data_IF_686166284543
#
_entry.id   IF_686166284543
#
_cell.length_a   1.000
_cell.length_b   1.000
_cell.length_c   1.000
_cell.angle_alpha   90.00
_cell.angle_beta   90.00
_cell.angle_gamma   90.00
#
_symmetry.space_group_name_H-M   'P 1'
#
loop_
_entity.id
_entity.type
_entity.pdbx_description
1 polymer ?
#
# COMPACT_ATOMS: atom_id res chain seq x y z
N UNK A 1 -25.20 4.64 -33.91
CA UNK A 1 -24.13 3.76 -33.90
C UNK A 1 -23.35 3.41 -33.10
N UNK A 2 -22.82 4.52 -32.68
CA UNK A 2 -21.66 4.69 -31.73
C UNK A 2 -22.05 4.05 -30.24
N UNK A 3 -23.04 4.30 -29.70
CA UNK A 3 -23.34 3.58 -28.10
C UNK A 3 -23.60 1.78 -28.06
N UNK A 4 -23.95 1.81 -29.65
CA UNK A 4 -24.33 0.45 -29.10
C UNK A 4 -22.87 -0.30 -29.45
N UNK A 5 -22.31 -0.18 -30.28
CA UNK A 5 -20.71 -0.38 -30.40
C UNK A 5 -20.25 -0.53 -28.77
N UNK A 6 -19.73 0.24 -28.31
CA UNK A 6 -19.68 0.59 -26.78
C UNK A 6 -19.78 -0.42 -25.49
N UNK A 7 -21.79 -0.51 -26.16
CA UNK A 7 -21.84 -1.47 -25.04
C UNK A 7 -21.78 -3.08 -25.56
N UNK A 8 -21.56 -3.05 -26.73
CA UNK A 8 -20.71 -4.31 -26.75
C UNK A 8 -19.47 -5.15 -26.81
N UNK A 9 -18.63 -3.71 -26.59
CA UNK A 9 -17.32 -4.23 -26.09
C UNK A 9 -17.24 -3.91 -24.56
N UNK A 10 -17.91 -3.17 -23.80
CA UNK A 10 -17.98 -3.50 -22.46
C UNK A 10 -18.73 -4.44 -22.34
N UNK A 11 -19.59 -5.64 -22.50
CA UNK A 11 -20.21 -6.51 -22.09
C UNK A 11 -18.90 -7.63 -22.67
N UNK A 12 -18.60 -7.85 -23.83
CA UNK A 12 -17.51 -8.74 -23.94
C UNK A 12 -16.45 -9.11 -23.18
N UNK A 13 -15.73 -7.31 -22.45
CA UNK A 13 -14.86 -7.45 -21.10
C UNK A 13 -15.73 -8.08 -19.93
N UNK A 14 -16.56 -7.70 -19.94
CA UNK A 14 -16.99 -8.53 -18.54
C UNK A 14 -17.60 -10.01 -18.48
N UNK A 15 -17.64 -9.96 -19.96
CA UNK A 15 -17.73 -11.72 -20.05
C UNK A 15 -16.41 -12.28 -19.38
N UNK A 16 -15.25 -11.97 -20.22
CA UNK A 16 -14.04 -12.07 -20.44
C UNK A 16 -13.24 -12.24 -18.89
N UNK A 17 -14.53 -11.54 -17.73
CA UNK A 17 -13.63 -11.47 -16.48
C UNK A 17 -14.67 -12.05 -15.63
N UNK A 18 -15.56 -12.62 -15.68
CA UNK A 18 -16.54 -13.45 -15.28
C UNK A 18 -16.36 -14.62 -14.51
N UNK A 19 -15.76 -15.29 -15.49
CA UNK A 19 -15.21 -17.05 -15.13
C UNK A 19 -14.06 -17.16 -13.73
N UNK A 20 -13.10 -16.09 -13.63
CA UNK A 20 -12.18 -16.35 -12.76
C UNK A 20 -11.29 -14.74 -12.26
N UNK A 21 -11.36 -15.37 -11.40
CA UNK A 21 -9.89 -14.00 -10.78
C UNK A 21 -8.94 -14.25 -11.31
N UNK A 22 -8.74 -15.02 -12.74
CA UNK A 22 -7.06 -15.25 -13.49
C UNK A 22 -8.18 -14.83 -14.60
N UNK A 23 -8.70 -15.08 -15.14
CA UNK A 23 -9.25 -14.71 -16.21
C UNK A 23 -9.86 -13.32 -16.30
N UNK A 24 -10.11 -12.30 -15.19
CA UNK A 24 -9.94 -10.92 -14.59
C UNK A 24 -8.48 -10.11 -15.24
N UNK A 25 -8.04 -11.01 -14.18
CA UNK A 25 -6.12 -10.68 -14.73
C UNK A 25 -5.50 -11.15 -15.78
N UNK A 26 -5.96 -11.68 -16.60
CA UNK A 26 -5.96 -11.63 -17.96
C UNK A 26 -6.88 -11.28 -18.96
N UNK A 27 -7.73 -10.48 -19.16
CA UNK A 27 -8.30 -9.50 -19.34
C UNK A 27 -8.08 -8.01 -19.01
N UNK A 28 -7.38 -8.14 -17.92
CA UNK A 28 -6.76 -6.30 -17.58
C UNK A 28 -5.31 -6.55 -17.99
N UNK A 29 -4.74 -7.74 -17.73
CA UNK A 29 -3.22 -7.97 -18.86
C UNK A 29 -3.35 -6.94 -20.88
N UNK A 30 -4.37 -7.83 -21.26
CA UNK A 30 -4.69 -7.40 -22.82
C UNK A 30 -4.57 -5.90 -22.51
N UNK A 31 -6.13 -5.34 -21.33
CA UNK A 31 -6.21 -4.03 -21.96
C UNK A 31 -4.89 -3.17 -21.33
N UNK A 32 -4.09 -3.70 -20.28
CA UNK A 32 -2.68 -2.81 -20.33
C UNK A 32 -2.11 -2.89 -21.89
N UNK A 33 -1.69 -3.67 -22.66
CA UNK A 33 -0.88 -3.78 -23.34
C UNK A 33 -1.43 -2.80 -24.78
N UNK A 34 -3.03 -2.86 -24.88
CA UNK A 34 -3.81 -1.64 -25.40
C UNK A 34 -3.47 -0.28 -24.67
N UNK A 35 -3.70 0.07 -23.61
CA UNK A 35 -2.81 1.15 -23.05
C UNK A 35 -1.85 1.72 -23.46
N UNK A 36 -0.89 1.17 -23.03
CA UNK A 36 0.58 1.05 -23.77
C UNK A 36 0.82 1.24 -24.70
N UNK A 37 0.29 0.63 -26.12
CA UNK A 37 0.17 0.89 -27.28
C UNK A 37 -0.88 2.36 -28.24
N UNK A 38 0.24 3.31 -28.34
CA UNK A 38 -0.22 4.99 -28.83
C UNK A 38 -1.26 4.85 -29.21
N UNK A 39 -1.77 3.28 -30.09
CA UNK A 39 -2.85 3.21 -31.73
C UNK A 39 -4.31 3.00 -30.99
N UNK A 40 -4.28 2.14 -29.87
CA UNK A 40 -5.19 1.86 -29.26
C UNK A 40 -4.98 2.01 -27.74
N UNK A 41 -4.46 3.26 -27.26
CA UNK A 41 -4.71 3.78 -25.89
C UNK A 41 -5.77 4.58 -25.75
N UNK A 42 -6.65 5.35 -26.59
CA UNK A 42 -8.01 6.19 -26.71
C UNK A 42 -9.12 5.01 -26.53
N UNK A 43 -8.64 3.75 -27.48
CA UNK A 43 -10.05 3.26 -27.29
C UNK A 43 -10.37 1.91 -25.98
N UNK A 44 -9.05 2.03 -25.39
CA UNK A 44 -9.24 1.10 -24.48
C UNK A 44 -8.83 1.43 -23.40
N UNK A 45 -9.09 3.14 -23.22
CA UNK A 45 -9.39 4.10 -22.53
C UNK A 45 -10.96 4.66 -22.18
N UNK A 46 -11.29 4.55 -23.20
CA UNK A 46 -12.69 4.67 -23.57
C UNK A 46 -13.66 3.37 -22.95
N UNK A 47 -12.77 2.10 -23.31
CA UNK A 47 -13.70 1.22 -22.82
C UNK A 47 -13.69 0.82 -21.42
N UNK A 48 -12.35 1.33 -20.91
CA UNK A 48 -12.14 1.41 -19.28
C UNK A 48 -13.11 1.81 -18.53
N UNK A 49 -13.48 3.78 -19.39
CA UNK A 49 -13.99 4.66 -19.04
C UNK A 49 -16.19 4.21 -19.15
N UNK A 50 -16.19 3.41 -19.84
CA UNK A 50 -17.51 2.91 -19.96
C UNK A 50 -17.80 1.53 -18.82
N UNK A 51 -17.04 0.84 -18.46
CA UNK A 51 -17.07 -0.14 -17.75
C UNK A 51 -17.15 0.42 -16.16
N UNK A 52 -16.38 1.76 -16.19
CA UNK A 52 -16.51 2.10 -14.79
C UNK A 52 -17.92 2.97 -14.70
N UNK A 53 -18.65 3.09 -15.57
CA UNK A 53 -20.02 4.08 -15.29
C UNK A 53 -20.81 3.10 -15.51
N UNK A 54 -20.90 1.64 -16.18
CA UNK A 54 -21.92 0.98 -15.44
C UNK A 54 -21.86 0.55 -14.69
N UNK A 55 -21.02 0.85 -13.32
CA UNK A 55 -20.57 0.36 -12.08
C UNK A 55 -20.60 1.48 -11.08
N UNK A 56 -20.91 2.75 -11.83
CA UNK A 56 -21.25 4.21 -10.80
C UNK A 56 -22.14 4.19 -9.33
N UNK A 57 -23.45 2.74 -9.70
CA UNK A 57 -23.63 2.75 -8.56
C UNK A 57 -23.45 1.62 -7.55
N UNK A 58 -23.30 2.76 -5.77
CA UNK A 58 -22.34 1.66 -4.97
C UNK A 58 -22.86 0.29 -4.52
N UNK A 59 -24.29 0.42 -4.94
CA UNK A 59 -24.44 -1.60 -4.76
C UNK A 59 -24.31 -2.06 -5.81
N UNK A 60 -23.91 -1.71 -7.52
CA UNK A 60 -23.70 -2.21 -8.48
C UNK A 60 -22.02 -2.89 -8.32
N UNK A 61 -21.27 -1.59 -7.42
CA UNK A 61 -19.67 -1.93 -7.44
C UNK A 61 -19.30 -3.15 -6.94
N UNK A 62 -20.46 -3.23 -5.27
CA UNK A 62 -20.01 -4.66 -4.42
C UNK A 62 -20.23 -5.91 -5.68
N UNK A 63 -21.66 -6.04 -6.31
CA UNK A 63 -22.07 -6.98 -7.18
C UNK A 63 -20.93 -7.28 -8.16
N UNK A 64 -20.57 -6.22 -8.43
CA UNK A 64 -19.62 -6.12 -9.78
C UNK A 64 -17.86 -7.11 -9.44
N UNK A 65 -17.73 -7.04 -8.03
CA UNK A 65 -16.58 -7.43 -7.54
C UNK A 65 -16.93 -9.20 -7.46
N UNK A 66 -17.55 -9.22 -6.39
CA UNK A 66 -17.63 -11.01 -7.06
C UNK A 66 -18.01 -11.75 -8.44
N UNK A 67 -18.97 -10.77 -9.21
CA UNK A 67 -19.27 -11.60 -10.19
C UNK A 67 -18.35 -11.48 -11.46
N UNK A 68 -17.42 -10.68 -11.24
CA UNK A 68 -16.32 -10.32 -12.43
C UNK A 68 -15.09 -10.22 -12.00
N UNK A 69 -14.54 -10.01 -10.91
CA UNK A 69 -13.52 -10.30 -9.95
C UNK A 69 -12.81 -9.19 -9.93
N UNK A 70 -12.97 -8.60 -10.37
CA UNK A 70 -12.94 -6.64 -10.51
C UNK A 70 -13.77 -5.51 -10.36
N UNK A 71 -13.10 -4.81 -10.31
CA UNK A 71 -13.73 -3.02 -9.52
C UNK A 71 -13.24 -2.09 -10.21
N UNK A 72 -13.86 -1.01 -10.91
CA UNK A 72 -13.25 -0.03 -11.07
C UNK A 72 -14.07 1.50 -10.84
N UNK A 73 -13.49 2.26 -9.80
CA UNK A 73 -14.61 2.65 -8.47
C UNK A 73 -13.24 4.41 -8.35
N UNK A 74 -13.46 5.14 -7.79
CA UNK A 74 -12.93 6.53 -7.37
C UNK A 74 -12.54 6.28 -5.73
N UNK A 75 -11.43 6.32 -5.79
CA UNK A 75 -10.93 6.54 -4.68
C UNK A 75 -10.57 8.52 -4.41
N UNK A 76 -11.33 8.66 -3.41
CA UNK A 76 -11.34 9.89 -2.44
C UNK A 76 -10.36 10.06 -1.79
N UNK A 77 -9.11 11.03 -2.10
CA UNK A 77 -7.72 11.22 -1.26
C UNK A 77 -8.17 12.23 -0.30
N UNK A 78 -9.60 13.19 -0.47
CA UNK A 78 -9.81 14.07 0.70
C UNK A 78 -11.25 14.06 1.01
N UNK A 79 -11.15 12.84 2.08
CA UNK A 79 -12.79 12.91 2.43
C UNK A 79 -13.67 14.42 3.10
N UNK A 80 -12.32 15.16 3.37
CA UNK A 80 -12.96 16.67 4.33
C UNK A 80 -13.70 17.71 3.03
N UNK A 81 -12.99 17.21 2.14
CA UNK A 81 -13.70 18.16 0.87
C UNK A 81 -14.78 17.81 0.15
N UNK A 82 -15.01 16.98 0.55
CA UNK A 82 -16.26 15.80 -0.09
C UNK A 82 -17.75 16.74 -0.74
N UNK A 83 -18.23 16.80 -1.46
CA UNK A 83 -19.08 18.03 -2.33
C UNK A 83 -18.41 19.43 -2.79
N UNK A 84 -16.85 19.25 -2.55
CA UNK A 84 -16.59 20.32 -3.16
C UNK A 84 -16.21 20.67 -4.70
N UNK A 85 -16.14 21.52 -5.71
CA UNK A 85 -15.51 21.40 -6.91
C UNK A 85 -13.76 20.67 -7.35
N UNK A 86 -13.38 20.87 -5.72
CA UNK A 86 -11.83 20.53 -6.02
C UNK A 86 -11.25 18.97 -5.35
N UNK A 87 -12.38 18.86 -4.67
CA UNK A 87 -12.51 17.03 -4.09
C UNK A 87 -11.37 16.30 -5.50
N UNK A 88 -10.12 16.10 -4.84
CA UNK A 88 -9.38 15.45 -5.61
C UNK A 88 -9.60 13.51 -5.78
N UNK A 89 -9.68 12.93 -6.73
CA UNK A 89 -10.34 11.49 -6.72
C UNK A 89 -8.95 10.85 -7.50
N UNK A 90 -8.69 9.83 -7.73
CA UNK A 90 -8.25 8.93 -8.36
C UNK A 90 -9.37 7.79 -9.02
N UNK A 91 -9.38 7.48 -9.93
CA UNK A 91 -10.10 6.29 -10.62
C UNK A 91 -8.77 4.85 -10.74
N UNK A 92 -9.40 4.09 -9.98
CA UNK A 92 -8.77 3.11 -9.84
C UNK A 92 -9.35 1.84 -10.19
N UNK A 93 -8.68 0.84 -11.00
CA UNK A 93 -9.28 -0.80 -11.20
C UNK A 93 -8.50 -1.36 -9.66
N UNK A 94 -9.31 -2.49 -9.07
CA UNK A 94 -9.11 -3.29 -8.22
C UNK A 94 -9.28 -4.50 -8.51
N UNK A 95 -8.59 -5.51 -8.45
CA UNK A 95 -8.94 -7.01 -8.12
C UNK A 95 -8.41 -7.72 -7.18
N UNK A 96 -8.90 -8.96 -6.94
CA UNK A 96 -9.21 -9.51 -5.50
C UNK A 96 -7.52 -9.93 -4.96
N UNK A 97 -7.16 -10.52 -5.76
CA UNK A 97 -5.46 -10.60 -5.07
C UNK A 97 -4.15 -9.81 -5.06
N UNK A 98 -5.06 -8.59 -4.88
CA UNK A 98 -4.17 -7.14 -4.19
C UNK A 98 -5.16 -6.58 -3.33
N UNK A 99 -4.51 -5.77 -2.62
CA UNK A 99 -4.88 -5.23 -1.50
C UNK A 99 -5.30 -3.56 -1.83
N UNK A 100 -6.92 -3.12 -1.32
CA UNK A 100 -7.93 -2.37 -1.32
C UNK A 100 -7.40 -1.49 -0.94
N UNK A 101 -7.45 0.23 -1.01
CA UNK A 101 -7.32 1.38 -0.43
C UNK A 101 -8.07 0.92 1.05
N UNK A 102 -7.94 1.41 2.00
CA UNK A 102 -8.24 0.65 3.40
C UNK A 102 -7.82 1.66 4.58
N UNK A 103 -8.65 2.05 5.56
CA UNK A 103 -7.72 2.86 6.37
C UNK A 103 -6.28 2.23 7.04
N UNK A 104 -5.72 1.39 6.75
CA UNK A 104 -4.62 1.51 6.78
C UNK A 104 -3.93 2.12 6.01
N UNK A 105 -3.62 2.42 4.62
CA UNK A 105 -3.20 3.03 3.76
C UNK A 105 -3.71 4.53 3.67
N UNK A 106 -4.96 4.60 4.07
CA UNK A 106 -5.01 5.77 4.18
C UNK A 106 -4.80 7.12 5.24
N UNK A 107 -4.71 6.31 6.47
CA UNK A 107 -4.19 6.23 7.63
C UNK A 107 -2.56 7.22 7.36
N UNK A 108 -1.70 6.18 6.07
CA UNK A 108 -0.47 6.11 5.53
C UNK A 108 -0.24 7.74 4.80
N UNK A 109 -1.44 8.01 3.87
CA UNK A 109 -1.19 8.69 3.33
C UNK A 109 -1.47 10.26 3.73
N UNK A 110 -2.37 10.17 4.67
CA UNK A 110 -2.35 11.11 5.32
C UNK A 110 -1.23 11.51 6.71
N UNK A 111 -0.43 10.95 7.44
CA UNK A 111 0.76 10.96 7.77
C UNK A 111 1.91 11.38 6.83
N UNK A 112 1.82 11.11 5.42
CA UNK A 112 2.56 11.88 4.26
C UNK A 112 2.35 12.69 3.87
N UNK A 113 0.72 13.51 4.82
CA UNK A 113 0.35 14.65 4.37
C UNK A 113 0.64 15.75 5.70
N UNK A 114 1.03 15.53 6.41
CA UNK A 114 1.52 16.01 8.12
C UNK A 114 2.90 16.93 7.96
N UNK A 115 3.98 16.35 6.53
CA UNK A 115 4.97 16.94 6.19
C UNK A 115 4.77 17.97 5.35
N UNK A 116 5.75 18.82 5.53
CA UNK A 116 5.55 19.95 4.15
C UNK A 116 5.34 19.77 3.16
N UNK A 117 4.93 19.99 2.03
CA UNK A 117 4.69 20.01 0.44
C UNK A 117 6.02 19.87 0.14
N UNK A 118 6.96 20.57 0.27
CA UNK A 118 8.79 20.62 -0.09
C UNK A 118 9.39 19.34 0.45
N UNK A 119 8.40 18.25 0.93
CA UNK A 119 9.49 17.29 1.27
C UNK A 119 9.42 16.39 0.04
N UNK A 120 8.39 16.28 -0.81
CA UNK A 120 8.56 15.23 -1.63
C UNK A 120 8.67 16.54 -3.10
N UNK A 121 8.30 17.19 -3.54
CA UNK A 121 8.90 18.23 -4.37
C UNK A 121 10.05 18.20 -4.99
N UNK A 122 9.83 18.00 -6.39
CA UNK A 122 11.53 17.53 -6.94
C UNK A 122 12.48 16.45 -6.43
N UNK A 123 12.14 15.85 -5.40
CA UNK A 123 12.62 14.36 -5.30
C UNK A 123 12.93 13.25 -6.03
N UNK A 124 13.41 11.95 -5.63
CA UNK A 124 13.21 10.72 -6.35
C UNK A 124 12.90 10.28 -5.35
N UNK A 125 11.58 9.75 -5.38
CA UNK A 125 10.72 8.70 -3.96
C UNK A 125 10.95 7.35 -4.91
N UNK A 126 11.22 6.26 -3.40
CA UNK A 126 10.53 5.10 -3.53
C UNK A 126 9.43 4.54 -2.72
N UNK A 127 8.75 4.04 -3.66
CA UNK A 127 7.35 3.52 -2.46
C UNK A 127 7.05 1.96 -2.56
N UNK A 128 7.58 1.66 -1.26
CA UNK A 128 7.34 0.16 -1.18
C UNK A 128 5.85 -0.99 -0.81
N UNK A 129 6.10 -1.92 -1.23
CA UNK A 129 4.75 -2.25 -1.56
C UNK A 129 3.34 -1.69 -2.09
N UNK A 130 3.88 -1.22 -3.28
CA UNK A 130 3.19 -0.20 -4.09
C UNK A 130 1.39 -0.65 -4.19
N UNK A 131 1.37 -2.22 -4.06
CA UNK A 131 -0.11 -2.54 -4.53
C UNK A 131 -0.59 -2.44 -6.17
N UNK A 132 -1.99 -1.64 -5.63
CA UNK A 132 -2.57 -1.23 -6.93
C UNK A 132 -1.84 0.68 -7.27
N UNK A 133 -1.16 0.75 -6.53
CA UNK A 133 -0.43 1.82 -7.15
C UNK A 133 -0.22 3.76 -6.21
N UNK A 134 -1.79 3.00 -6.22
CA UNK A 134 -2.87 4.56 -5.88
C UNK A 134 -2.02 5.42 -4.65
N UNK A 135 -1.23 4.96 -4.11
CA UNK A 135 -0.57 5.97 -2.94
C UNK A 135 0.61 6.86 -3.77
N UNK A 136 0.83 6.54 -4.69
CA UNK A 136 2.26 6.89 -5.36
C UNK A 136 1.95 7.17 -6.47
N UNK A 137 0.92 7.34 -7.20
CA UNK A 137 0.01 7.63 -7.97
C UNK A 137 -0.79 9.39 -7.37
N UNK A 138 -1.50 9.11 -6.54
CA UNK A 138 -1.87 10.25 -5.37
C UNK A 138 -0.38 11.40 -5.03
N UNK A 139 0.35 10.68 -4.26
CA UNK A 139 1.61 11.49 -4.31
C UNK A 139 2.16 12.51 -5.36
N UNK A 140 2.69 11.71 -6.87
CA UNK A 140 2.79 12.45 -7.61
C UNK A 140 2.01 13.52 -8.09
N UNK A 141 0.80 13.53 -8.07
CA UNK A 141 -0.25 14.31 -7.85
C UNK A 141 -0.54 15.69 -7.79
N UNK A 142 -0.29 15.25 -5.96
CA UNK A 142 -0.18 16.45 -5.28
C UNK A 142 1.07 16.80 -4.79
N UNK A 143 2.50 16.21 -4.90
CA UNK A 143 3.70 16.81 -4.37
C UNK A 143 4.84 17.16 -5.54
N UNK A 144 4.15 16.95 -6.85
CA UNK A 144 5.09 16.80 -7.93
C UNK A 144 6.67 16.15 -7.88
N UNK A 145 6.89 15.46 -7.38
CA UNK A 145 8.14 15.09 -7.20
C UNK A 145 8.81 14.83 -8.68
N UNK A 146 10.37 14.67 -8.61
CA UNK A 146 11.35 14.66 -9.33
C UNK A 146 10.79 13.03 -10.30
N UNK A 147 10.46 12.13 -9.68
CA UNK A 147 10.37 10.61 -10.14
C UNK A 147 10.05 9.92 -9.19
N UNK A 148 9.06 8.60 -8.76
CA UNK A 148 8.06 7.74 -8.12
C UNK A 148 8.68 6.26 -8.39
N UNK A 149 9.22 6.15 -8.32
CA UNK A 149 9.50 4.23 -8.51
C UNK A 149 8.37 3.39 -7.59
N UNK A 150 7.34 3.00 -7.42
CA UNK A 150 6.76 2.10 -6.91
C UNK A 150 6.61 0.98 -7.34
N UNK A 151 6.90 0.11 -6.31
CA UNK A 151 8.02 -1.07 -5.89
C UNK A 151 6.95 -2.22 -5.30
N UNK A 152 6.77 -3.21 -6.16
CA UNK A 152 6.36 -4.30 -5.26
C UNK A 152 6.83 -6.00 -5.74
N UNK A 153 6.91 -6.94 -5.08
CA UNK A 153 7.09 -8.05 -5.12
C UNK A 153 5.92 -9.17 -6.13
N UNK A 154 4.65 -8.52 -5.92
CA UNK A 154 4.16 -9.04 -6.52
C UNK A 154 3.72 -8.48 -8.12
N UNK A 155 3.83 -9.32 -9.15
CA UNK A 155 3.93 -8.80 -10.70
C UNK A 155 2.23 -8.48 -10.62
N UNK A 156 1.25 -9.17 -10.66
CA UNK A 156 -0.46 -8.40 -10.42
C UNK A 156 -0.35 -7.12 -10.24
N UNK A 157 0.13 -6.77 -8.75
CA UNK A 157 0.23 -5.61 -8.73
C UNK A 157 0.90 -4.42 -9.53
N UNK A 158 2.06 -4.91 -9.65
CA UNK A 158 2.69 -4.06 -11.01
C UNK A 158 1.66 -3.90 -11.71
N UNK A 159 1.48 -4.55 -12.84
CA UNK A 159 0.20 -4.79 -13.83
C UNK A 159 -0.66 -4.12 -13.61
N UNK A 160 -1.51 -3.76 -12.38
CA UNK A 160 -2.64 -3.02 -12.04
C UNK A 160 -2.54 -1.89 -11.65
N UNK A 161 -1.23 -1.43 -11.06
CA UNK A 161 -1.04 -0.01 -10.52
C UNK A 161 -0.27 0.52 -12.07
N UNK A 162 0.02 -0.05 -13.19
CA UNK A 162 -0.05 0.64 -14.44
C UNK A 162 -1.10 0.82 -15.15
N UNK A 163 -2.00 0.00 -15.11
CA UNK A 163 -3.33 0.49 -15.39
C UNK A 163 -4.00 1.68 -14.92
N UNK A 164 -3.67 1.32 -13.82
CA UNK A 164 -4.00 2.70 -12.82
C UNK A 164 -3.41 3.83 -12.99
N UNK A 165 -2.33 3.98 -13.16
CA UNK A 165 -1.52 4.90 -13.39
C UNK A 165 -2.19 5.77 -15.02
N UNK A 166 -2.24 4.59 -16.00
CA UNK A 166 -3.15 5.15 -17.46
C UNK A 166 -4.75 5.74 -17.34
N UNK A 167 -5.28 5.13 -16.13
CA UNK A 167 -6.53 5.92 -15.83
C UNK A 167 -6.35 6.90 -15.17
N UNK A 168 -5.96 7.53 -14.83
CA UNK A 168 -5.07 8.53 -13.90
C UNK A 168 -4.26 10.15 -14.89
N UNK A 169 -3.60 9.13 -15.54
CA UNK A 169 -2.59 10.08 -17.08
C UNK A 169 -3.77 10.96 -17.61
N UNK A 170 -4.59 10.14 -18.63
CA UNK A 170 -5.10 10.64 -19.53
C UNK A 170 -6.54 10.59 -19.41
N UNK A 171 -7.46 11.96 -20.05
CA UNK A 171 -8.81 11.87 -19.68
C UNK A 171 -9.70 10.69 -20.75
N UNK A 172 -10.85 10.24 -20.42
CA UNK A 172 -12.16 9.49 -21.09
C UNK A 172 -11.65 9.78 -22.58
N UNK A 173 -11.00 10.70 -23.39
CA UNK A 173 -10.55 10.68 -24.79
C UNK A 173 -9.61 10.71 -25.54
N UNK A 174 -8.59 10.22 -23.92
CA UNK A 174 -6.97 9.51 -24.21
C UNK A 174 -6.11 10.78 -24.60
N UNK A 175 -6.20 11.92 -24.07
CA UNK A 175 -5.99 13.11 -24.00
C UNK A 175 -5.01 12.97 -22.50
N UNK A 176 -3.28 13.49 -22.73
CA UNK A 176 -2.91 13.64 -21.99
C UNK A 176 -3.57 14.44 -20.76
N UNK A 177 -3.11 13.97 -19.65
CA UNK A 177 -3.24 15.37 -18.50
C UNK A 177 -2.14 15.89 -17.88
N UNK A 178 -1.76 17.12 -18.39
CA UNK A 178 -0.76 17.92 -18.22
C UNK A 178 -0.92 18.17 -16.23
N UNK A 179 0.04 18.53 -15.78
CA UNK A 179 0.05 19.35 -14.27
C UNK A 179 0.63 20.60 -14.58
N UNK A 180 1.17 21.44 -13.50
CA UNK A 180 1.46 22.74 -13.67
C UNK A 180 2.20 22.89 -13.70
N UNK A 181 3.59 21.84 -14.12
CA UNK A 181 4.69 21.84 -15.28
C UNK A 181 4.74 21.55 -16.15
N UNK A 182 3.56 21.28 -16.71
CA UNK A 182 3.63 20.79 -18.11
C UNK A 182 3.93 19.33 -18.15
N UNK A 183 4.45 18.40 -17.27
CA UNK A 183 4.44 16.85 -16.77
C UNK A 183 3.19 16.16 -16.86
N UNK A 184 3.27 14.91 -17.18
CA UNK A 184 1.77 14.20 -16.77
C UNK A 184 2.65 13.09 -15.99
N UNK A 185 1.09 12.27 -15.47
CA UNK A 185 1.80 11.46 -14.54
C UNK A 185 2.57 9.81 -14.97
N UNK A 186 2.64 9.99 -16.02
CA UNK A 186 3.53 9.09 -16.86
C UNK A 186 5.04 9.50 -16.64
N UNK A 187 5.63 11.17 -16.53
CA UNK A 187 6.68 11.75 -16.84
C UNK A 187 7.01 11.47 -15.00
N UNK A 188 6.59 11.07 -14.38
CA UNK A 188 6.51 11.18 -12.69
C UNK A 188 6.47 9.63 -12.29
N UNK A 189 5.82 8.76 -12.72
CA UNK A 189 5.63 7.59 -11.66
C UNK A 189 5.64 6.38 -12.83
N UNK A 190 6.35 5.47 -12.28
CA UNK A 190 7.03 3.96 -12.97
C UNK A 190 6.78 2.86 -11.61
N UNK A 191 6.66 1.63 -12.54
CA UNK A 191 6.28 0.34 -11.63
C UNK A 191 7.56 -0.22 -11.85
N UNK A 192 7.68 -0.93 -10.83
CA UNK A 192 8.64 -2.40 -11.18
C UNK A 192 8.34 -3.26 -10.10
N UNK A 193 8.99 -4.49 -10.36
CA UNK A 193 8.79 -5.57 -9.85
C UNK A 193 10.33 -5.87 -9.27
N UNK A 194 10.11 -5.69 -7.85
CA UNK A 194 10.72 -5.47 -6.76
C UNK A 194 10.37 -6.56 -5.15
N UNK A 195 11.64 -7.31 -5.15
CA UNK A 195 11.83 -7.23 -3.24
C UNK A 195 12.13 -6.39 -2.66
N UNK A 196 11.79 -5.79 -1.94
CA UNK A 196 12.32 -4.09 -1.99
C UNK A 196 12.37 -3.47 -2.40
N UNK A 197 13.56 -3.12 -2.17
CA UNK A 197 14.63 -2.06 -2.75
C UNK A 197 15.71 -2.50 -3.66
N UNK A 198 15.77 -3.79 -4.26
CA UNK A 198 16.56 -4.79 -5.16
C UNK A 198 16.38 -4.12 -6.63
N UNK A 199 15.47 -3.42 -6.76
CA UNK A 199 15.41 -2.96 -8.43
C UNK A 199 16.50 -1.75 -7.65
N UNK A 200 16.42 -1.15 -7.10
CA UNK A 200 17.16 0.93 -7.06
C UNK A 200 18.47 -0.06 -6.30
N UNK A 201 19.23 -0.72 -5.94
CA UNK A 201 20.08 -1.26 -5.37
C UNK A 201 20.87 -1.69 -6.94
N UNK A 202 19.84 -2.63 -7.99
CA UNK A 202 20.56 -2.80 -8.97
C UNK A 202 20.86 -2.18 -10.08
N UNK A 203 19.76 -0.60 -9.98
CA UNK A 203 19.97 -0.12 -11.21
C UNK A 203 20.52 1.16 -10.67
N UNK A 204 21.10 1.25 -9.26
CA UNK A 204 22.00 2.34 -8.70
C UNK A 204 21.28 2.97 -8.30
N UNK A 205 20.41 3.27 -8.23
CA UNK A 205 19.22 5.03 -7.73
C UNK A 205 19.62 5.27 -6.61
N UNK A 206 19.75 6.46 -6.08
CA UNK A 206 20.30 7.37 -5.40
C UNK A 206 18.37 7.90 -5.02
N UNK A 207 18.11 7.73 -3.58
CA UNK A 207 16.61 8.20 -3.31
C UNK A 207 16.99 9.19 -2.18
N UNK A 208 16.01 10.11 -2.87
CA UNK A 208 15.73 11.60 -1.85
C UNK A 208 14.45 10.57 -0.30
N UNK A 209 13.88 9.53 -1.11
CA UNK A 209 12.58 9.64 0.08
C UNK A 209 12.48 8.26 -0.33
N UNK A 210 11.88 7.17 0.87
CA UNK A 210 11.80 5.76 0.65
C UNK A 210 10.24 5.70 1.85
N UNK A 211 9.59 5.65 1.36
CA UNK A 211 8.17 4.88 1.78
C UNK A 211 7.37 4.01 1.40
N UNK A 212 6.91 3.42 2.89
CA UNK A 212 6.29 2.14 2.89
C UNK A 212 5.00 2.04 3.40
N UNK A 213 4.23 1.44 2.84
CA UNK A 213 2.99 0.76 3.47
C UNK A 213 3.30 -0.87 3.30
N UNK A 214 4.11 -1.46 3.84
CA UNK A 214 4.43 -2.85 3.55
C UNK A 214 3.90 -3.64 4.94
N UNK A 215 3.64 -5.00 4.46
CA UNK A 215 2.83 -5.96 5.09
C UNK A 215 3.67 -6.17 6.71
N UNK A 216 2.74 -5.99 7.44
CA UNK A 216 3.25 -6.62 8.96
C UNK A 216 2.86 -7.48 9.44
N UNK A 217 3.41 -8.61 9.17
CA UNK A 217 2.52 -9.57 9.36
C UNK A 217 3.58 -10.81 10.74
N UNK A 218 2.46 -11.25 11.69
CA UNK A 218 3.64 -12.08 12.19
C UNK A 218 2.81 -13.33 11.57
N UNK A 219 4.06 -14.57 11.66
CA UNK A 219 3.89 -15.63 11.40
C UNK A 219 4.54 -16.68 12.31
N UNK A 220 3.72 -17.28 13.23
CA UNK A 220 4.47 -17.94 14.68
C UNK A 220 4.32 -19.38 13.81
N UNK A 221 3.53 -19.50 12.97
CA UNK A 221 3.43 -20.96 12.10
C UNK A 221 3.28 -20.91 10.99
N UNK A 222 4.15 -20.74 10.12
CA UNK A 222 4.68 -21.30 8.48
C UNK A 222 3.51 -22.16 7.98
N UNK A 223 3.06 -23.49 8.42
CA UNK A 223 2.47 -24.15 7.90
C UNK A 223 1.20 -24.03 7.84
N UNK A 224 0.49 -23.37 9.19
CA UNK A 224 -0.58 -22.83 8.44
C UNK A 224 -1.10 -21.91 8.23
N UNK A 225 -0.42 -20.66 7.66
CA UNK A 225 -0.19 -19.91 6.75
C UNK A 225 0.03 -20.30 5.32
N UNK A 226 0.71 -21.06 5.11
CA UNK A 226 0.61 -22.04 4.17
C UNK A 226 -0.61 -22.70 3.95
N UNK A 227 -1.15 -23.30 4.28
CA UNK A 227 -2.82 -23.69 4.13
C UNK A 227 -3.55 -22.74 4.25
N UNK A 228 -3.71 -21.59 4.26
CA UNK A 228 -4.95 -20.88 4.35
C UNK A 228 -4.46 -20.04 2.78
N UNK A 229 -3.20 -19.96 2.62
CA UNK A 229 -2.48 -19.72 0.76
C UNK A 229 -3.02 -20.65 -0.13
N UNK A 230 -2.92 -21.86 0.17
CA UNK A 230 -3.15 -23.03 -1.17
C UNK A 230 -4.48 -23.04 -1.67
N UNK A 231 -5.70 -22.69 -0.64
CA UNK A 231 -7.26 -23.15 -0.94
C UNK A 231 -7.84 -22.14 -1.65
N UNK A 232 -7.02 -21.04 -1.83
CA UNK A 232 -8.07 -19.78 -2.56
C UNK A 232 -7.09 -18.65 -3.50
N UNK A 233 -6.01 -19.29 -3.88
CA UNK A 233 -4.86 -17.71 -4.52
C UNK A 233 -4.03 -18.73 -6.00
N UNK A 234 -3.98 -17.82 -6.94
CA UNK A 234 -2.79 -18.27 -8.15
C UNK A 234 -1.17 -18.17 -7.73
N UNK A 235 -0.78 -19.20 -8.41
CA UNK A 235 0.48 -19.02 -8.22
C UNK A 235 1.49 -18.40 -7.88
N UNK A 236 1.10 -16.66 -8.40
CA UNK A 236 1.49 -15.88 -8.40
C UNK A 236 1.73 -15.10 -6.85
N UNK A 237 0.23 -14.50 -6.59
CA UNK A 237 0.01 -15.02 -5.29
C UNK A 237 0.36 -15.08 -4.28
N UNK A 238 0.55 -16.75 -4.21
CA UNK A 238 1.08 -17.87 -3.47
C UNK A 238 2.64 -17.13 -2.97
N UNK A 239 3.62 -16.83 -4.03
CA UNK A 239 4.59 -16.75 -4.31
C UNK A 239 4.62 -15.14 -3.68
N UNK A 240 4.25 -14.28 -3.87
CA UNK A 240 4.30 -13.16 -3.55
C UNK A 240 4.07 -13.31 -1.57
N UNK A 241 2.84 -13.96 -1.32
CA UNK A 241 2.13 -13.86 -0.02
C UNK A 241 3.03 -14.88 1.00
N UNK A 242 3.78 -16.14 -0.01
CA UNK A 242 4.64 -16.71 1.15
C UNK A 242 6.30 -15.78 1.30
N UNK A 243 6.67 -14.87 0.28
CA UNK A 243 7.80 -14.04 0.45
C UNK A 243 7.14 -12.72 1.58
N UNK A 244 6.54 -12.53 1.91
CA UNK A 244 5.82 -11.42 2.98
C UNK A 244 5.77 -12.50 4.57
N UNK A 245 5.32 -13.61 4.36
CA UNK A 245 5.04 -14.26 5.90
C UNK A 245 6.68 -15.23 5.77
N UNK A 246 7.61 -15.07 5.12
CA UNK A 246 9.08 -15.55 5.04
C UNK A 246 9.82 -14.50 6.75
N UNK A 247 10.19 -15.33 7.45
CA UNK A 247 10.95 -14.81 8.88
C UNK A 247 12.59 -14.30 7.85
N UNK A 248 12.73 -13.08 7.70
CA UNK A 248 13.78 -12.49 7.49
C UNK A 248 14.75 -12.19 8.21
N UNK A 249 14.94 -12.96 9.17
CA UNK A 249 16.33 -13.70 10.33
C UNK A 249 16.80 -12.42 10.79
N UNK A 250 15.68 -11.54 11.35
CA UNK A 250 16.01 -10.50 12.46
C UNK A 250 14.92 -10.75 13.54
N UNK A 251 15.45 -10.30 14.95
CA UNK A 251 14.70 -10.14 15.77
C UNK A 251 13.69 -9.62 16.15
N UNK A 252 13.41 -8.44 15.01
CA UNK A 252 12.04 -8.29 15.01
C UNK A 252 10.78 -8.84 14.08
N UNK A 253 11.08 -10.16 13.74
CA UNK A 253 10.44 -11.16 13.60
C UNK A 253 9.50 -12.08 13.98
N UNK A 254 9.77 -11.62 15.75
CA UNK A 254 8.86 -11.87 16.95
C UNK A 254 7.95 -10.86 16.54
N UNK A 255 7.87 -10.14 16.21
CA UNK A 255 6.48 -8.45 16.42
C UNK A 255 6.04 -8.45 15.11
N UNK A 256 6.76 -9.04 14.39
CA UNK A 256 6.02 -9.09 12.77
C UNK A 256 6.70 -7.65 11.91
N UNK A 257 7.47 -7.25 12.44
CA UNK A 257 8.22 -6.03 11.97
C UNK A 257 9.87 -6.43 11.32
N UNK A 258 9.88 -7.89 10.71
CA UNK A 258 11.00 -8.34 10.17
C UNK A 258 11.21 -8.06 8.81
N UNK A 259 10.12 -7.84 7.74
CA UNK A 259 10.26 -7.32 6.41
C UNK A 259 10.62 -5.87 6.91
N UNK A 260 10.00 -4.87 7.55
CA UNK A 260 9.95 -3.47 8.19
C UNK A 260 11.96 -3.02 8.11
N UNK A 261 12.15 -3.69 9.18
CA UNK A 261 13.79 -4.04 9.43
C UNK A 261 14.42 -3.73 8.61
N UNK A 262 14.37 -4.88 7.55
CA UNK A 262 14.93 -5.53 6.14
C UNK A 262 14.71 -3.98 5.11
N UNK A 263 13.75 -3.79 5.04
CA UNK A 263 13.53 -2.48 3.92
C UNK A 263 14.15 -0.96 5.09
N UNK A 264 14.00 -0.75 6.09
CA UNK A 264 15.08 -0.15 7.02
C UNK A 264 16.46 0.13 6.69
N UNK A 265 17.43 -1.31 6.60
CA UNK A 265 18.28 -1.78 6.07
C UNK A 265 19.15 -1.72 5.38
N UNK A 266 18.06 -1.87 3.84
CA UNK A 266 18.02 -1.68 2.62
C UNK A 266 18.31 -0.56 2.21
N UNK A 267 17.02 0.12 2.41
CA UNK A 267 17.17 1.74 2.38
C UNK A 267 18.36 2.28 2.58
N UNK A 268 19.32 1.69 3.62
CA UNK A 268 20.64 2.90 3.89
C UNK A 268 21.59 2.50 2.83
N UNK A 269 21.85 1.77 2.06
CA UNK A 269 22.75 1.71 0.43
C UNK A 269 22.12 2.56 -0.24
N UNK A 270 20.77 2.88 -0.17
CA UNK A 270 20.07 3.48 -1.32
C UNK A 270 19.31 4.90 -1.82
N UNK A 271 19.54 5.51 -0.25
CA UNK A 271 19.24 6.70 0.06
C UNK A 271 20.17 7.46 0.17
N UNK A 272 20.17 9.03 -0.13
CA UNK A 272 21.09 9.88 0.19
C UNK A 272 21.44 10.24 0.79
N UNK A 273 22.62 10.91 1.47
CA UNK A 273 22.43 11.97 2.94
C UNK A 273 21.17 12.79 2.97
N UNK A 274 20.99 13.06 4.23
CA UNK A 274 20.02 13.92 4.49
C UNK A 274 18.80 13.37 3.85
N UNK A 275 18.29 12.19 3.38
CA UNK A 275 17.12 11.28 3.06
C UNK A 275 16.39 10.95 4.28
N UNK A 276 14.93 10.97 4.20
CA UNK A 276 14.01 10.18 4.62
C UNK A 276 13.38 9.12 4.20
N UNK A 277 13.24 8.47 5.16
CA UNK A 277 12.27 7.23 4.69
C UNK A 277 11.21 7.13 6.12
N UNK A 278 9.72 6.95 5.67
CA UNK A 278 8.10 6.89 5.93
C UNK A 278 7.84 5.64 5.99
N UNK A 279 7.90 5.28 7.07
CA UNK A 279 6.90 3.58 7.00
C UNK A 279 5.67 3.72 8.24
N UNK A 280 5.00 3.52 7.75
CA UNK A 280 3.42 3.23 8.83
C UNK A 280 3.80 1.78 9.26
N UNK A 281 3.22 1.77 10.56
CA UNK A 281 3.28 0.59 11.51
C UNK A 281 2.22 0.38 12.98
N UNK A 282 2.21 -0.87 12.39
CA UNK A 282 0.44 -1.22 12.92
C UNK A 282 1.37 -0.93 14.72
N UNK A 283 1.29 -0.41 16.23
CA UNK A 283 1.24 -0.46 17.32
C UNK A 283 1.24 -1.94 18.52
N UNK A 284 0.57 -3.16 17.73
CA UNK A 284 0.59 -4.08 18.25
C UNK A 284 1.80 -4.71 19.40
N UNK A 285 2.97 -4.68 18.81
CA UNK A 285 3.90 -4.99 19.33
C UNK A 285 4.54 -3.99 20.36
N UNK A 286 3.83 -2.95 20.34
CA UNK A 286 4.34 -1.78 21.60
C UNK A 286 4.66 -0.57 20.83
N UNK A 287 4.63 0.65 21.11
CA UNK A 287 5.24 2.06 20.65
C UNK A 287 7.17 2.03 21.13
N UNK A 288 7.16 1.25 21.65
CA UNK A 288 8.55 1.38 22.19
C UNK A 288 9.21 0.28 21.34
N UNK A 289 9.05 -0.90 21.07
CA UNK A 289 9.20 -1.86 20.23
C UNK A 289 9.25 -1.35 18.59
N UNK A 290 8.41 -0.79 18.15
CA UNK A 290 8.16 -0.37 17.05
C UNK A 290 9.28 1.07 16.78
N UNK A 291 9.51 1.95 17.79
CA UNK A 291 10.64 2.83 17.60
C UNK A 291 12.03 1.94 17.74
N UNK A 292 12.25 1.18 18.18
CA UNK A 292 13.53 0.27 17.74
C UNK A 292 13.64 -0.21 16.97
N UNK A 293 12.89 0.13 16.10
CA UNK A 293 13.47 -0.93 14.64
C UNK A 293 14.54 0.25 13.85
N UNK A 294 13.78 1.56 14.39
CA UNK A 294 14.59 2.43 13.73
C UNK A 294 15.76 2.73 14.41
N UNK A 295 15.65 2.65 15.66
CA UNK A 295 16.51 3.50 16.80
C UNK A 295 18.15 2.79 16.93
N UNK A 296 17.72 1.23 16.63
CA UNK A 296 19.09 0.40 16.45
C UNK A 296 19.80 0.67 15.52
N UNK A 297 19.29 0.78 14.21
CA UNK A 297 19.56 1.13 12.68
C UNK A 297 20.14 3.10 12.87
N UNK A 298 20.51 3.58 13.57
CA UNK A 298 21.20 4.99 13.64
C UNK A 298 20.15 6.11 13.18
N UNK A 299 18.97 5.66 13.12
CA UNK A 299 17.53 6.83 12.67
C UNK A 299 17.28 7.47 14.07
N UNK A 300 17.05 9.06 13.68
CA UNK A 300 15.89 10.07 14.06
C UNK A 300 14.91 9.25 13.96
N UNK A 301 13.74 9.52 14.22
CA UNK A 301 12.35 9.15 14.51
C UNK A 301 11.76 10.72 14.59
N UNK A 302 10.57 10.85 13.68
CA UNK A 302 9.42 11.70 14.32
C UNK A 302 8.04 10.92 14.10
N UNK A 303 7.14 10.46 15.12
CA UNK A 303 5.73 10.21 15.10
C UNK A 303 5.25 11.68 13.94
N UNK A 304 4.60 11.03 12.71
CA UNK A 304 4.22 12.09 12.31
C UNK A 304 2.80 12.19 12.49
N UNK A 305 1.72 11.01 12.30
CA UNK A 305 0.89 10.45 12.58
C UNK A 305 0.41 9.32 13.71
N UNK A 306 -0.81 9.34 14.26
CA UNK A 306 -1.21 8.15 15.04
C UNK A 306 -2.99 8.01 14.66
N UNK A 307 -3.59 7.35 14.95
CA UNK A 307 -5.01 6.91 15.09
C UNK A 307 -5.23 5.64 15.67
N UNK A 308 -6.07 4.91 15.72
CA UNK A 308 -6.54 3.64 16.12
C UNK A 308 -7.42 2.98 14.74
N UNK A 309 -7.28 1.31 14.57
CA UNK A 309 -7.41 1.31 13.64
C UNK A 309 -8.46 -0.06 14.44
N UNK A 310 -9.88 -0.73 13.81
CA UNK A 310 -10.45 -1.95 14.27
C UNK A 310 -9.50 -2.89 13.85
N UNK A 311 -9.20 -4.00 14.45
CA UNK A 311 -9.05 -5.29 13.78
C UNK A 311 -9.73 -6.09 13.66
N UNK A 312 -9.37 -6.46 12.51
CA UNK A 312 -10.64 -6.96 11.82
C UNK A 312 -10.98 -8.03 12.35
N UNK A 313 -12.62 -8.84 12.38
CA UNK A 313 -12.47 -10.06 13.29
C UNK A 313 -12.88 -11.26 12.77
N UNK A 314 -12.09 -11.13 12.00
CA UNK A 314 -11.11 -12.70 11.14
C UNK A 314 -10.10 -12.72 11.83
N UNK A 315 -9.17 -12.10 12.21
CA UNK A 315 -7.73 -11.78 12.42
C UNK A 315 -7.67 -12.71 14.07
N UNK A 316 -7.10 -13.99 13.52
CA UNK A 316 -6.74 -14.46 15.32
C UNK A 316 -5.51 -13.93 15.82
N UNK A 317 -5.74 -13.81 16.69
CA UNK A 317 -4.38 -13.30 17.67
C UNK A 317 -4.04 -14.10 18.77
N UNK A 318 -4.38 -15.37 18.69
CA UNK A 318 -4.04 -15.76 19.57
C UNK A 318 -1.91 -16.68 19.40
N UNK A 319 -1.70 -16.74 18.39
CA UNK A 319 -0.03 -16.94 18.19
C UNK A 319 0.51 -15.59 19.09
N UNK A 320 -0.45 -14.45 19.29
CA UNK A 320 0.31 -13.15 19.97
C UNK A 320 -0.19 -13.49 21.60
N UNK A 321 -1.00 -14.47 21.94
CA UNK A 321 -1.36 -15.08 23.21
C UNK A 321 -0.20 -15.78 24.01
N UNK A 322 0.40 -16.17 22.59
CA UNK A 322 1.23 -17.63 22.92
C UNK A 322 2.55 -17.45 23.04
N UNK A 323 2.87 -15.55 22.05
CA UNK A 323 4.15 -15.25 22.50
C UNK A 323 4.26 -14.87 24.33
N UNK A 324 3.23 -14.16 24.30
CA UNK A 324 2.80 -13.19 25.65
C UNK A 324 3.01 -15.01 26.92
N UNK A 325 2.87 -15.54 26.49
CA UNK A 325 2.96 -16.69 27.72
C UNK A 325 4.32 -17.43 27.87
N UNK A 326 5.06 -16.95 26.90
CA UNK A 326 6.50 -17.83 26.52
C UNK A 326 7.44 -16.66 26.90
N UNK A 327 7.30 -15.41 26.63
CA UNK A 327 8.06 -14.11 26.85
C UNK A 327 7.48 -13.23 28.30
N UNK A 328 8.45 -12.35 28.42
CA UNK A 328 8.41 -11.07 29.25
C UNK A 328 7.07 -10.11 28.44
N UNK A 329 7.51 -9.82 26.93
CA UNK A 329 6.78 -9.06 26.50
C UNK A 329 5.30 -8.81 26.36
N UNK A 330 4.45 -8.17 26.47
CA UNK A 330 3.15 -7.91 26.15
C UNK A 330 2.69 -6.91 25.12
N UNK A 331 2.06 -7.11 24.44
CA UNK A 331 1.25 -6.53 23.17
C UNK A 331 0.63 -5.97 23.59
N UNK A 332 0.10 -5.03 22.77
CA UNK A 332 -0.65 -3.20 23.42
C UNK A 332 -2.33 -3.53 22.06
N UNK A 333 -2.97 -3.78 22.67
CA UNK A 333 -4.56 -3.73 22.40
C UNK A 333 -5.18 -2.76 22.60
N UNK A 334 -6.36 -1.88 21.97
CA UNK A 334 -7.47 -1.47 22.99
C UNK A 334 -8.81 -1.91 22.83
N UNK A 335 -9.89 -2.25 23.71
CA UNK A 335 -10.91 -2.50 24.01
C UNK A 335 -11.70 -1.57 23.14
N UNK A 336 -12.62 -1.50 21.62
CA UNK A 336 -13.07 -0.72 21.01
C UNK A 336 -12.28 0.43 20.52
N UNK A 337 -12.67 1.22 19.48
CA UNK A 337 -11.95 2.25 19.12
C UNK A 337 -11.64 3.85 20.62
N UNK A 338 -12.41 3.58 21.38
CA UNK A 338 -12.87 4.50 22.37
C UNK A 338 -11.83 4.21 23.45
N UNK A 339 -11.43 3.04 23.93
CA UNK A 339 -10.59 2.55 25.09
C UNK A 339 -9.39 3.11 25.43
N UNK A 340 -8.87 4.29 26.28
CA UNK A 340 -7.54 4.75 26.38
C UNK A 340 -6.25 3.82 26.99
N UNK A 341 -6.97 2.85 27.49
CA UNK A 341 -5.56 2.02 28.31
C UNK A 341 -5.28 0.44 27.54
N UNK A 342 -4.19 0.35 26.91
CA UNK A 342 -3.85 -0.57 26.40
C UNK A 342 -3.84 -1.86 27.42
N UNK A 343 -4.39 -3.08 26.63
CA UNK A 343 -4.73 -4.47 27.06
C UNK A 343 -3.80 -5.32 26.18
N UNK A 344 -3.49 -6.64 27.62
CA UNK A 344 -2.53 -7.31 26.83
C UNK A 344 -3.09 -8.29 25.52
N UNK A 345 -2.49 -9.38 24.53
CA UNK A 345 -3.43 -10.08 23.61
C UNK A 345 -4.03 -11.12 24.20
N UNK A 346 -3.34 -11.32 25.93
CA UNK A 346 -4.79 -12.79 26.37
C UNK A 346 -5.90 -11.81 26.55
N UNK A 347 -6.05 -10.43 26.98
CA UNK A 347 -7.10 -9.83 27.58
C UNK A 347 -8.23 -9.44 26.25
N UNK A 348 -7.24 -8.73 25.10
CA UNK A 348 -7.63 -8.54 23.94
C UNK A 348 -8.72 -10.36 23.25
N UNK A 349 -7.57 -10.84 23.55
CA UNK A 349 -8.28 -12.26 22.90
C UNK A 349 -9.48 -12.49 23.79
N UNK A 350 -9.74 -12.62 24.70
CA UNK A 350 -10.85 -13.10 25.72
C UNK A 350 -11.94 -12.14 25.38
N UNK A 351 -11.33 -10.77 25.07
CA UNK A 351 -12.85 -9.52 24.70
C UNK A 351 -13.06 -10.21 23.70
N UNK A 352 -12.13 -10.67 22.57
CA UNK A 352 -12.99 -11.07 20.72
C UNK A 352 -13.70 -12.25 21.18
N UNK A 353 -13.71 -13.14 22.00
CA UNK A 353 -13.66 -14.41 22.12
C UNK A 353 -15.35 -14.15 22.67
N UNK A 354 -16.30 -13.28 23.70
CA UNK A 354 -16.96 -12.84 24.03
C UNK A 354 -17.69 -11.95 23.21
N UNK A 355 -17.20 -11.68 21.88
CA UNK A 355 -17.96 -10.70 21.42
C UNK A 355 -17.86 -9.74 21.29
N UNK A 356 -16.81 -9.00 21.93
CA UNK A 356 -16.29 -7.71 22.00
C UNK A 356 -15.34 -7.07 20.53
N UNK A 357 -14.90 -5.67 20.03
CA UNK A 357 -14.54 -5.68 19.10
C UNK A 357 -12.92 -4.85 19.99
N UNK A 358 -12.15 -5.02 19.40
CA UNK A 358 -10.21 -4.73 19.70
C UNK A 358 -9.91 -3.79 18.62
N UNK A 359 -9.15 -3.13 18.69
CA UNK A 359 -8.78 -1.83 17.93
C UNK A 359 -6.52 -2.16 18.26
N UNK A 360 -5.74 -1.48 17.30
CA UNK A 360 -4.59 -1.17 17.72
C UNK A 360 -4.09 0.14 17.37
N UNK A 361 -2.93 0.72 17.98
CA UNK A 361 -2.60 1.97 17.47
C UNK A 361 -2.13 1.78 15.74
N UNK A 362 -1.98 2.42 14.82
CA UNK A 362 -1.37 2.72 13.54
C UNK A 362 -0.80 4.08 13.29
N UNK A 363 0.81 3.72 13.49
CA UNK A 363 1.40 5.18 13.35
C UNK A 363 2.20 5.71 12.41
N UNK A 364 2.68 6.60 11.67
CA UNK A 364 3.17 6.35 10.62
C UNK A 364 4.73 7.53 11.42
N UNK A 365 5.91 7.19 11.06
CA UNK A 365 6.96 7.69 11.09
C UNK A 365 7.79 8.21 10.31
N UNK A 366 8.50 9.42 10.49
CA UNK A 366 9.57 9.87 9.53
C UNK A 366 11.15 9.50 9.94
N UNK A 367 12.01 8.82 9.56
CA UNK A 367 13.23 8.32 9.55
C UNK A 367 14.15 9.15 9.34
N UNK A 368 15.21 9.71 9.73
CA UNK A 368 16.34 10.54 9.35
C UNK A 368 17.52 9.84 9.48
N UNK A 369 18.45 8.84 8.90
CA UNK A 369 19.76 8.67 9.61
C UNK A 369 20.73 9.75 9.64
N UNK A 370 21.46 9.55 11.61
CA UNK A 370 21.79 10.45 11.96
C UNK A 370 23.26 10.73 11.19
N UNK A 371 23.30 12.19 11.13
CA UNK A 371 24.44 12.36 10.09
C UNK A 371 25.83 11.88 11.64
N UNK A 372 27.10 11.26 11.02
CA UNK A 372 28.23 11.04 12.06
C UNK A 372 28.86 12.58 12.44
N UNK A 373 28.23 13.01 11.98
CA UNK A 373 29.08 14.67 12.03
C UNK A 373 28.46 15.67 12.88
N UNK A 374 27.24 15.19 12.98
CA UNK A 374 26.47 15.74 14.21
C UNK A 374 25.93 15.18 15.61
N UNK A 375 26.81 14.23 15.86
CA UNK A 375 27.10 14.42 16.95
C UNK A 375 27.42 14.67 17.89
N UNK A 376 27.15 16.38 18.47
CA UNK A 376 27.28 17.40 19.30
C UNK A 376 27.51 16.75 20.34
N UNK A 377 28.33 16.66 20.68
CA UNK A 377 28.80 16.23 22.42
C UNK A 377 27.86 16.45 23.26
N UNK A 378 26.65 16.39 23.42
CA UNK A 378 25.84 16.28 24.43
C UNK A 378 26.03 15.77 25.31
N UNK A 379 27.32 15.57 26.68
CA UNK A 379 26.87 15.01 28.14
C UNK A 379 26.77 13.86 28.48
N UNK A 380 27.57 12.96 28.20
CA UNK A 380 27.78 12.04 29.28
C UNK A 380 27.93 13.08 30.80
N UNK A 381 26.88 13.12 31.44
CA UNK A 381 26.68 13.23 33.03
C UNK A 381 25.34 13.05 33.09
#
# INVERSE_FOLDING_TARGET
>A
MAATDDNQAVDAFLASCAESGDAAYGAAKAVLERLQAPASRAEARRLLGSVRRRFADPAAGQDCFRTFHFRIHDVILDPHLQGSRQTKKLTMMEIPSIFSPEDWSFTFYEGLSRHPDSIFRDKTVAGLGCGNGWISIALAGKWLPLKVYGLDINPRSIKIAWINLYLNAFDDDGHPIYDGEGKTLLDRVEFYESDLLSYCRDNKLELDRIIGCIPQILNPNPEAMSRIITENSSEEFLYSLSNYCALQGFVEDEFGLGLIARAVEEGIAVIKPMGIMVFNIGGRPGQGVCERVFLRRGFHIKKLWQTKIMQAADTDISALVEIEENSPHRFEFFMDLVGDQPVCARTAWAYMKSGGHISHSLSVYSCQLRNPNQVSFCSLY
#
